data_IF_300986584371
#
_entry.id   IF_300986584371
#
_cell.length_a   1.000
_cell.length_b   1.000
_cell.length_c   1.000
_cell.angle_alpha   90.00
_cell.angle_beta   90.00
_cell.angle_gamma   90.00
#
_symmetry.space_group_name_H-M   'P 1'
#
loop_
_entity.id
_entity.type
_entity.pdbx_description
1 polymer ?
#
# COMPACT_ATOMS: atom_id res chain seq x y z
N UNK A 1 -13.73 -17.84 -3.99
CA UNK A 1 -13.03 -16.78 -4.71
C UNK A 1 -13.58 -15.09 -4.08
N UNK A 2 -14.61 -15.39 -3.57
CA UNK A 2 -15.76 -14.29 -3.05
C UNK A 2 -14.69 -13.55 -1.77
N UNK A 3 -14.63 -14.28 -0.61
CA UNK A 3 -13.43 -13.88 0.23
C UNK A 3 -12.32 -13.16 0.19
N UNK A 4 -11.24 -13.43 -0.90
CA UNK A 4 -10.11 -12.50 -1.92
C UNK A 4 -10.73 -10.98 -2.17
N UNK A 5 -11.76 -10.93 -3.23
CA UNK A 5 -12.27 -9.79 -2.87
C UNK A 5 -12.58 -8.97 -2.07
N UNK A 6 -13.46 -9.73 -1.20
CA UNK A 6 -13.55 -8.68 -0.06
C UNK A 6 -12.32 -8.27 0.68
N UNK A 7 -10.96 -9.18 1.03
CA UNK A 7 -10.05 -8.85 1.53
C UNK A 7 -9.66 -7.89 0.59
N UNK A 8 -9.45 -8.09 -0.53
CA UNK A 8 -8.85 -6.73 -1.47
C UNK A 8 -9.12 -5.95 -1.30
N UNK A 9 -10.66 -5.60 -0.90
CA UNK A 9 -11.59 -4.26 -1.23
C UNK A 9 -11.41 -3.71 0.44
N UNK A 10 -11.42 -4.53 1.55
CA UNK A 10 -10.94 -4.44 2.93
C UNK A 10 -9.25 -3.63 2.97
N UNK A 11 -8.46 -4.35 2.44
CA UNK A 11 -6.81 -3.84 2.68
C UNK A 11 -7.24 -2.18 1.87
N UNK A 12 -8.02 -1.94 0.54
CA UNK A 12 -7.65 -0.90 -0.20
C UNK A 12 -8.48 0.75 0.60
N UNK A 13 -9.35 -0.39 1.58
CA UNK A 13 -10.28 0.74 2.10
C UNK A 13 -9.80 1.00 3.38
N UNK A 14 -9.07 0.05 3.88
CA UNK A 14 -8.54 0.03 5.38
C UNK A 14 -7.10 0.82 5.35
N UNK A 15 -6.59 0.41 4.29
CA UNK A 15 -5.22 1.47 3.79
C UNK A 15 -5.36 3.00 3.51
N UNK A 16 -6.71 3.01 2.50
CA UNK A 16 -6.64 4.46 2.47
C UNK A 16 -7.14 5.21 4.22
N UNK A 17 -8.24 4.81 4.83
CA UNK A 17 -8.51 5.55 5.91
C UNK A 17 -7.59 5.43 6.96
N UNK A 18 -7.00 3.98 6.97
CA UNK A 18 -6.06 4.27 8.67
C UNK A 18 -4.66 4.77 8.17
N UNK A 19 -4.15 4.63 6.85
CA UNK A 19 -2.82 5.11 6.19
C UNK A 19 -3.36 7.04 6.50
N UNK A 20 -4.36 7.33 5.98
CA UNK A 20 -4.46 8.96 6.11
C UNK A 20 -4.41 9.36 7.28
N UNK A 21 -5.40 8.67 8.44
CA UNK A 21 -5.42 9.07 9.60
C UNK A 21 -3.87 9.16 10.37
N UNK A 22 -2.83 8.02 10.35
CA UNK A 22 -1.97 7.63 10.78
C UNK A 22 -0.58 8.80 10.15
N UNK A 23 -1.16 9.29 9.05
CA UNK A 23 -0.19 10.38 8.59
C UNK A 23 -0.26 11.33 8.87
N UNK A 24 -0.99 11.74 9.32
CA UNK A 24 -2.04 13.18 10.60
C UNK A 24 -1.34 13.35 11.97
N UNK A 25 -0.74 12.24 12.03
CA UNK A 25 0.22 12.23 13.63
C UNK A 25 1.39 12.49 13.67
N UNK A 26 2.09 12.30 12.24
CA UNK A 26 3.44 12.04 11.55
C UNK A 26 3.79 13.37 11.00
N UNK A 27 4.66 14.43 11.39
CA UNK A 27 5.08 15.82 11.47
C UNK A 27 6.39 15.76 10.17
N UNK A 28 6.05 14.98 9.03
CA UNK A 28 6.92 14.98 7.98
C UNK A 28 6.57 15.65 7.34
N UNK A 29 7.52 16.63 6.43
CA UNK A 29 7.05 17.39 5.31
C UNK A 29 8.08 17.31 3.93
N UNK A 30 7.47 17.34 2.90
CA UNK A 30 8.39 17.18 1.91
C UNK A 30 8.33 15.55 1.27
N UNK A 31 9.31 15.37 0.51
CA UNK A 31 9.65 13.68 -0.64
C UNK A 31 9.19 13.03 0.53
N UNK A 32 9.93 13.22 1.72
CA UNK A 32 10.47 11.50 2.19
C UNK A 32 8.51 11.29 3.22
N UNK A 33 7.97 11.89 2.93
CA UNK A 33 6.56 12.07 3.67
C UNK A 33 6.22 10.68 2.59
N UNK A 34 6.26 10.44 1.26
CA UNK A 34 5.84 9.62 0.75
C UNK A 34 6.37 8.18 0.83
N UNK A 35 7.72 8.09 1.33
CA UNK A 35 8.16 6.68 1.81
C UNK A 35 7.90 6.26 3.61
N UNK A 36 7.51 7.67 4.02
CA UNK A 36 7.62 6.91 5.60
C UNK A 36 5.52 6.40 5.00
N UNK A 37 5.04 6.89 4.32
CA UNK A 37 3.51 6.61 4.01
C UNK A 37 3.84 5.10 3.17
N UNK A 38 4.70 4.83 2.47
CA UNK A 38 4.93 3.69 1.66
C UNK A 38 4.92 2.90 2.97
N UNK A 39 6.21 2.77 4.25
CA UNK A 39 6.07 1.60 5.26
C UNK A 39 4.88 1.85 5.63
N UNK A 40 4.33 2.47 6.04
CA UNK A 40 3.20 2.64 7.28
C UNK A 40 1.95 1.72 6.45
N UNK A 41 1.62 1.96 5.25
CA UNK A 41 0.55 1.67 4.48
C UNK A 41 1.01 -0.05 4.01
N UNK A 42 2.40 -0.32 3.79
CA UNK A 42 2.54 -1.84 3.98
C UNK A 42 2.35 -2.54 5.11
N UNK A 43 3.10 -1.86 6.72
CA UNK A 43 2.30 -2.68 7.76
C UNK A 43 0.60 -2.73 7.68
N UNK A 44 0.23 -1.71 7.49
CA UNK A 44 -1.67 -1.90 7.47
C UNK A 44 -1.81 -2.89 6.84
N UNK A 45 -1.82 -2.85 5.17
CA UNK A 45 -1.97 -3.83 4.00
C UNK A 45 -1.48 -5.40 4.74
N UNK A 46 -0.99 -5.53 5.16
CA UNK A 46 -0.31 -6.69 5.99
C UNK A 46 -1.34 -7.58 7.22
N UNK A 47 -1.49 -6.34 8.22
CA UNK A 47 -2.38 -6.42 9.33
C UNK A 47 -3.84 -6.91 8.58
N UNK A 48 -4.11 -6.26 7.88
CA UNK A 48 -5.98 -6.28 7.59
C UNK A 48 -5.64 -7.22 6.59
N UNK A 49 -4.11 -8.27 6.31
CA UNK A 49 -4.17 -9.70 5.17
C UNK A 49 -4.30 -10.88 6.51
N UNK A 50 -3.54 -10.38 7.51
CA UNK A 50 -3.67 -11.38 8.80
C UNK A 50 -4.80 -11.78 9.41
N UNK A 51 -5.39 -10.56 9.80
CA UNK A 51 -6.96 -10.55 10.51
C UNK A 51 -7.85 -10.79 9.60
N UNK A 52 -8.05 -10.38 8.15
CA UNK A 52 -8.96 -11.02 7.26
C UNK A 52 -8.72 -12.45 7.24
N UNK A 53 -7.09 -12.89 7.09
CA UNK A 53 -7.35 -14.48 7.01
C UNK A 53 -8.11 -15.41 7.89
N UNK A 54 -8.46 -14.61 9.56
CA UNK A 54 -8.52 -15.33 10.78
C UNK A 54 -10.65 -15.09 10.30
N UNK A 55 -10.52 -14.06 9.98
CA UNK A 55 -11.76 -13.81 10.06
C UNK A 55 -12.83 -14.05 8.49
N UNK A 56 -12.20 -14.18 7.93
CA UNK A 56 -12.86 -14.61 6.37
C UNK A 56 -12.51 -15.99 5.93
N UNK A 57 -12.87 -16.93 5.51
CA UNK A 57 -13.01 -18.34 4.65
C UNK A 57 -12.94 -18.58 3.53
N UNK A 58 -11.83 -19.42 3.35
CA UNK A 58 -11.03 -19.65 2.12
C UNK A 58 -10.05 -19.04 1.99
N UNK A 59 -9.18 -18.04 3.02
CA UNK A 59 -8.27 -17.37 2.34
C UNK A 59 -6.84 -17.62 3.96
N UNK A 60 -5.76 -17.89 2.58
CA UNK A 60 -4.57 -17.92 3.08
C UNK A 60 -4.22 -17.22 4.05
N UNK A 61 -3.22 -17.89 5.23
CA UNK A 61 -2.43 -17.00 6.10
C UNK A 61 -1.78 -16.11 5.03
N UNK A 62 -0.79 -14.99 5.01
CA UNK A 62 0.43 -14.38 4.49
C UNK A 62 1.33 -14.39 6.07
N UNK A 63 2.49 -14.79 5.01
CA UNK A 63 3.77 -15.49 5.62
C UNK A 63 4.97 -14.36 5.41
N UNK A 64 5.76 -13.86 6.53
CA UNK A 64 7.16 -13.08 6.55
C UNK A 64 7.51 -12.85 4.87
N UNK A 65 7.56 -13.99 4.11
CA UNK A 65 7.66 -13.03 2.85
C UNK A 65 6.55 -12.01 2.25
N UNK A 66 5.67 -12.37 2.35
CA UNK A 66 4.48 -11.35 1.95
C UNK A 66 4.39 -9.96 2.31
N UNK A 67 4.70 -9.40 3.46
CA UNK A 67 5.22 -8.12 4.13
C UNK A 67 6.68 -7.92 3.66
N UNK A 68 7.19 -8.46 3.18
CA UNK A 68 8.85 -7.67 2.45
C UNK A 68 8.24 -7.36 1.24
N UNK A 69 7.48 -8.38 0.33
CA UNK A 69 6.97 -8.21 -0.93
C UNK A 69 6.21 -6.80 -1.02
N UNK A 70 5.42 -6.91 -0.39
CA UNK A 70 4.15 -5.68 0.16
C UNK A 70 4.96 -4.68 -0.04
N UNK A 71 6.21 -4.31 1.15
CA UNK A 71 7.31 -2.92 1.43
C UNK A 71 7.68 -2.67 0.64
N UNK A 72 8.64 -3.52 -0.47
CA UNK A 72 9.54 -3.28 -1.47
C UNK A 72 8.37 -2.68 -2.74
N UNK A 73 7.50 -3.27 -3.14
CA UNK A 73 6.54 -2.71 -3.78
C UNK A 73 6.28 -1.11 -3.44
N UNK A 74 5.86 -1.02 -1.93
CA UNK A 74 5.17 0.12 -1.75
C UNK A 74 6.32 1.08 -1.86
N UNK A 75 7.58 1.00 -1.67
CA UNK A 75 9.18 1.38 -1.58
C UNK A 75 9.17 1.91 -3.17
N UNK A 76 9.33 0.97 -4.01
CA UNK A 76 9.44 0.66 -5.18
C UNK A 76 8.41 2.02 -6.56
N UNK A 77 6.89 1.50 -5.88
CA UNK A 77 6.04 2.90 -6.25
C UNK A 77 5.92 4.28 -5.55
N UNK A 78 6.53 4.41 -4.76
CA UNK A 78 6.66 5.70 -3.98
C UNK A 78 8.19 6.50 -4.28
N UNK A 79 9.17 5.55 -5.12
CA UNK A 79 10.36 5.76 -6.10
C UNK A 79 9.79 6.37 -7.40
N UNK A 80 9.35 5.01 -7.77
CA UNK A 80 8.60 6.00 -9.12
C UNK A 80 7.94 7.02 -8.72
N UNK A 81 7.34 7.74 -8.14
CA UNK A 81 6.23 8.57 -7.87
C UNK A 81 7.28 9.82 -7.14
N UNK A 82 8.42 9.65 -6.98
CA UNK A 82 9.27 10.91 -6.32
C UNK A 82 10.00 11.12 -7.59
N UNK A 83 10.54 10.18 -8.61
CA UNK A 83 11.91 10.55 -9.32
C UNK A 83 11.41 10.03 -10.81
N UNK A 84 9.92 9.75 -11.21
CA UNK A 84 9.69 9.63 -12.20
C UNK A 84 8.90 10.97 -13.16
N UNK A 85 8.24 11.87 -11.83
CA UNK A 85 7.57 13.28 -13.03
C UNK A 85 8.87 14.15 -13.50
N UNK A 86 9.63 14.52 -12.86
CA UNK A 86 10.93 15.05 -13.54
C UNK A 86 11.70 14.53 -14.66
N UNK A 87 11.50 13.13 -15.17
CA UNK A 87 12.16 12.70 -16.29
C UNK A 87 10.63 12.80 -17.13
N UNK A 88 9.24 12.35 -16.88
CA UNK A 88 8.38 12.62 -17.97
C UNK A 88 7.65 13.09 -17.66
N UNK A 89 7.20 14.71 -17.90
CA UNK A 89 6.67 15.63 -17.10
C UNK A 89 5.58 15.84 -18.45
N UNK A 90 5.26 15.07 -19.85
CA UNK A 90 4.02 14.95 -20.56
C UNK A 90 3.14 13.95 -20.18
N UNK A 91 3.11 13.41 -19.04
CA UNK A 91 2.22 12.38 -18.28
C UNK A 91 0.98 13.57 -16.72
N UNK A 92 -0.52 13.43 -17.12
CA UNK A 92 -0.90 14.00 -16.14
C UNK A 92 -0.66 13.38 -14.70
N UNK A 93 0.70 13.60 -13.93
CA UNK A 93 0.65 13.20 -12.71
C UNK A 93 0.04 13.44 -11.76
N UNK A 94 -0.30 15.22 -11.55
CA UNK A 94 -1.26 15.87 -10.93
C UNK A 94 -2.71 15.54 -11.00
N UNK A 95 -3.23 14.55 -12.01
CA UNK A 95 -4.40 14.18 -11.99
C UNK A 95 -4.53 12.46 -10.77
N UNK A 96 -3.73 12.08 -10.31
CA UNK A 96 -3.38 10.75 -9.50
C UNK A 96 -2.92 11.28 -8.33
N UNK A 97 -3.96 11.38 -6.72
CA UNK A 97 -2.68 11.93 -5.81
C UNK A 97 -1.79 10.69 -5.51
N UNK A 98 -0.68 11.11 -5.46
CA UNK A 98 0.87 10.01 -4.63
C UNK A 98 0.61 9.00 -3.96
N UNK A 99 0.11 9.31 -2.57
CA UNK A 99 -1.09 8.32 -1.79
C UNK A 99 -1.39 7.01 -2.36
N UNK A 100 -2.17 6.78 -3.42
CA UNK A 100 -2.84 6.14 -4.33
C UNK A 100 -1.95 5.26 -4.89
N UNK A 101 -1.12 5.51 -5.87
CA UNK A 101 0.16 5.15 -5.95
C UNK A 101 0.84 3.89 -4.88
N UNK A 102 1.29 4.51 -3.75
CA UNK A 102 1.70 3.71 -2.69
C UNK A 102 1.06 2.37 -2.48
N UNK A 103 -0.45 2.91 -2.17
CA UNK A 103 -1.69 1.91 -1.78
C UNK A 103 -1.84 0.60 -2.89
N UNK A 104 -1.84 1.19 -4.21
CA UNK A 104 -1.74 0.20 -5.17
C UNK A 104 -0.39 -0.61 -5.43
N UNK A 105 0.78 -0.54 -4.83
CA UNK A 105 2.16 -1.23 -5.19
C UNK A 105 1.94 -1.48 -3.48
N UNK A 106 1.53 -1.21 -2.39
CA UNK A 106 1.66 -2.18 -1.22
C UNK A 106 0.67 -3.45 -1.35
N UNK A 107 -0.83 -3.36 -1.93
CA UNK A 107 -2.06 -4.44 -2.00
C UNK A 107 -1.61 -5.05 -3.13
N UNK A 108 -0.73 -4.85 -4.72
CA UNK A 108 0.04 -5.62 -5.64
C UNK A 108 1.34 -6.83 -4.91
N UNK A 109 2.02 -5.94 -4.32
CA UNK A 109 3.01 -6.89 -3.33
C UNK A 109 2.14 -7.62 -2.39
N UNK A 110 1.29 -7.54 -1.46
CA UNK A 110 0.51 -8.65 -0.74
C UNK A 110 0.16 -9.58 -1.79
N UNK A 111 -0.72 -9.43 -2.76
CA UNK A 111 -1.15 -10.34 -3.89
C UNK A 111 -0.17 -11.14 -4.93
N UNK A 112 0.78 -10.31 -4.89
CA UNK A 112 2.65 -10.79 -5.70
C UNK A 112 2.55 -12.32 -5.08
N UNK A 113 2.89 -12.73 -3.80
CA UNK A 113 3.65 -13.19 -2.88
C UNK A 113 2.72 -14.51 -2.04
N UNK A 114 1.43 -14.17 -1.98
CA UNK A 114 0.35 -14.64 -1.49
C UNK A 114 -0.01 -15.91 -2.61
#
# INVERSE_FOLDING_TARGET
>A
MLGRLVLLLLQVVGAYFIGQTVMGYIPIKGDLSIFVYAVVVSVIVFLIGVIGAQVIKDVSTPSSATLSATLVLALIFAAIWTFVPPLVPDLPWSKVPDRWAVIIGAVLGYFAKR
#
